data_IF_856143499327
#
_entry.id   IF_856143499327
#
_cell.length_a   1.000
_cell.length_b   1.000
_cell.length_c   1.000
_cell.angle_alpha   90.00
_cell.angle_beta   90.00
_cell.angle_gamma   90.00
#
_symmetry.space_group_name_H-M   'P 1'
#
loop_
_entity.id
_entity.type
_entity.pdbx_description
1 polymer ?
#
# COMPACT_ATOMS: atom_id res chain seq x y z
N UNK A 1 -18.55 -33.41 20.60
CA UNK A 1 -18.06 -32.10 20.13
C UNK A 1 -18.27 -31.90 18.72
N UNK A 2 -16.87 -33.03 18.27
CA UNK A 2 -17.27 -32.72 16.61
C UNK A 2 -18.37 -32.36 15.87
N UNK A 3 -19.37 -33.62 16.18
CA UNK A 3 -20.51 -33.28 15.37
C UNK A 3 -21.46 -32.15 15.30
N UNK A 4 -21.07 -31.52 16.29
CA UNK A 4 -22.21 -29.98 16.19
C UNK A 4 -21.51 -28.43 16.27
N UNK A 5 -20.50 -28.75 15.15
CA UNK A 5 -19.73 -27.47 14.15
C UNK A 5 -21.29 -26.65 13.65
N UNK A 6 -21.79 -25.82 14.10
CA UNK A 6 -22.28 -24.81 13.40
C UNK A 6 -21.29 -23.98 12.48
N UNK A 7 -22.06 -24.08 10.92
CA UNK A 7 -20.77 -23.08 10.09
C UNK A 7 -21.08 -21.57 10.83
N UNK A 8 -19.67 -21.20 10.46
CA UNK A 8 -18.65 -19.99 11.08
C UNK A 8 -19.85 -18.97 10.64
N UNK A 9 -20.05 -17.94 11.13
CA UNK A 9 -21.01 -17.12 10.91
C UNK A 9 -20.10 -15.35 10.44
N UNK A 10 -20.01 -15.31 9.29
CA UNK A 10 -19.56 -13.91 8.48
C UNK A 10 -19.97 -12.64 8.89
N UNK A 11 -18.61 -11.97 9.02
CA UNK A 11 -18.78 -10.13 8.74
C UNK A 11 -18.75 -9.78 7.26
N UNK A 12 -17.84 -10.54 6.85
CA UNK A 12 -17.22 -10.57 5.38
C UNK A 12 -17.12 -11.94 5.17
N UNK A 13 -17.57 -12.69 4.32
CA UNK A 13 -17.38 -13.99 3.91
C UNK A 13 -15.96 -14.26 3.30
N UNK A 14 -15.41 -15.13 4.13
CA UNK A 14 -13.92 -15.65 3.71
C UNK A 14 -12.87 -14.52 4.25
N UNK A 15 -13.38 -13.24 5.14
CA UNK A 15 -12.10 -12.16 5.40
C UNK A 15 -12.40 -12.55 6.81
N UNK A 16 -13.48 -11.97 7.60
CA UNK A 16 -14.07 -11.58 8.94
C UNK A 16 -15.22 -12.77 9.23
N UNK A 17 -14.77 -13.02 10.71
CA UNK A 17 -16.18 -13.83 11.34
C UNK A 17 -17.06 -12.81 12.50
N UNK A 18 -17.53 -13.25 12.68
CA UNK A 18 -18.47 -12.94 13.41
C UNK A 18 -18.06 -13.47 15.35
N UNK A 19 -18.44 -12.51 16.39
CA UNK A 19 -17.95 -12.55 17.78
C UNK A 19 -15.99 -13.58 17.73
N UNK A 20 -15.30 -13.08 16.54
CA UNK A 20 -14.32 -13.00 17.02
C UNK A 20 -13.32 -11.59 17.10
N UNK A 21 -12.56 -11.30 17.79
CA UNK A 21 -11.75 -10.16 17.53
C UNK A 21 -10.45 -10.11 16.35
N UNK A 22 -11.19 -9.15 15.79
CA UNK A 22 -10.42 -8.74 14.46
C UNK A 22 -9.12 -7.37 14.89
N UNK A 23 -7.92 -7.40 13.91
CA UNK A 23 -7.44 -6.20 14.48
C UNK A 23 -6.95 -5.70 12.61
N UNK A 24 -6.62 -4.39 12.77
CA UNK A 24 -6.39 -3.49 11.58
C UNK A 24 -5.12 -3.33 12.26
N UNK A 25 -3.99 -3.84 11.64
CA UNK A 25 -3.04 -3.43 12.46
C UNK A 25 -1.99 -2.89 11.28
N UNK A 26 -0.96 -1.51 11.25
CA UNK A 26 -0.06 -1.37 10.64
C UNK A 26 0.38 0.22 10.73
N UNK A 27 1.88 0.63 10.40
CA UNK A 27 2.72 1.80 10.42
C UNK A 27 1.70 2.94 10.97
N UNK A 28 2.00 4.27 10.98
CA UNK A 28 1.29 5.54 11.07
C UNK A 28 1.04 6.07 9.71
N UNK A 29 -0.12 6.42 9.75
CA UNK A 29 -0.30 7.19 8.32
C UNK A 29 -0.68 6.12 7.21
N UNK A 30 -0.94 5.05 6.81
CA UNK A 30 -1.00 3.88 6.17
C UNK A 30 -2.77 3.52 6.48
N UNK A 31 -3.45 4.79 6.36
CA UNK A 31 -5.23 4.65 6.37
C UNK A 31 -5.45 3.68 6.89
N UNK A 32 -5.11 3.25 7.99
CA UNK A 32 -6.13 2.41 9.12
C UNK A 32 -7.64 2.96 9.29
N UNK A 33 -7.68 4.13 9.47
CA UNK A 33 -8.38 4.89 10.08
C UNK A 33 -10.02 4.66 9.00
N UNK A 34 -9.06 5.51 7.70
CA UNK A 34 -9.82 5.10 6.69
C UNK A 34 -10.58 4.14 5.80
N UNK A 35 -10.05 2.78 6.18
CA UNK A 35 -9.98 1.75 5.86
C UNK A 35 -11.01 1.05 6.68
N UNK A 36 -11.01 1.56 8.35
CA UNK A 36 -11.63 1.00 9.26
C UNK A 36 -13.06 1.50 8.68
N UNK A 37 -13.48 2.98 8.21
CA UNK A 37 -14.40 3.61 7.90
C UNK A 37 -14.99 3.13 6.81
N UNK A 38 -14.19 2.57 5.78
CA UNK A 38 -14.97 2.10 4.36
C UNK A 38 -15.24 0.57 4.85
N UNK A 39 -14.83 -0.27 6.35
CA UNK A 39 -15.50 -0.98 6.62
C UNK A 39 -16.64 -1.32 7.20
N UNK A 40 -17.14 0.10 8.34
CA UNK A 40 -17.81 0.14 8.67
C UNK A 40 -19.43 0.62 8.12
N UNK A 41 -19.36 0.99 6.72
CA UNK A 41 -19.61 1.77 5.52
C UNK A 41 -20.64 0.18 4.89
N UNK A 42 -19.58 -0.79 4.61
CA UNK A 42 -19.81 -1.94 3.98
C UNK A 42 -20.37 -3.36 4.95
N UNK A 43 -19.91 -2.76 5.96
CA UNK A 43 -20.98 -3.40 7.27
C UNK A 43 -22.63 -3.05 7.16
N UNK A 44 -22.72 -2.07 7.72
CA UNK A 44 -23.69 -1.68 7.72
C UNK A 44 -24.78 -1.22 6.34
N UNK A 45 -24.38 -1.06 5.68
CA UNK A 45 -24.99 -1.15 4.20
C UNK A 45 -25.22 -2.43 3.55
N UNK A 46 -24.28 -3.79 4.10
CA UNK A 46 -24.45 -4.89 3.73
C UNK A 46 -24.17 -4.80 2.27
N UNK A 47 -23.14 -4.01 2.03
CA UNK A 47 -22.59 -3.58 0.90
C UNK A 47 -20.77 -4.65 0.84
N UNK A 48 -19.37 -3.92 -0.13
CA UNK A 48 -18.69 -4.71 -0.45
C UNK A 48 -17.26 -3.63 0.40
N UNK A 49 -16.84 -4.27 1.37
CA UNK A 49 -15.55 -4.19 1.33
C UNK A 49 -14.55 -3.59 0.36
N UNK A 50 -13.62 -2.90 0.06
CA UNK A 50 -13.05 -2.34 -1.05
C UNK A 50 -13.48 -3.04 -2.17
N UNK A 51 -14.67 -2.41 -2.24
CA UNK A 51 -15.35 -3.30 -3.84
C UNK A 51 -15.44 -5.06 -3.98
N UNK A 52 -14.81 -5.57 -3.29
CA UNK A 52 -14.81 -6.82 -3.11
C UNK A 52 -15.44 -7.94 -2.06
N UNK A 53 -15.03 -6.95 -0.65
CA UNK A 53 -15.28 -8.40 0.40
C UNK A 53 -16.89 -8.11 0.80
N UNK A 54 -17.50 -8.37 0.27
CA UNK A 54 -19.33 -8.71 0.42
C UNK A 54 -19.54 -8.94 2.00
N UNK A 55 -20.55 -8.20 2.16
CA UNK A 55 -21.03 -8.25 4.10
C UNK A 55 -22.12 -9.18 3.76
N UNK A 56 -22.39 -10.44 4.78
CA UNK A 56 -22.97 -11.38 4.59
C UNK A 56 -24.28 -10.93 5.21
N UNK A 57 -24.60 -9.55 5.52
CA UNK A 57 -25.93 -8.87 5.86
C UNK A 57 -25.69 -7.49 5.98
N UNK A 58 -26.67 -6.00 6.25
CA UNK A 58 -26.29 -4.85 7.04
C UNK A 58 -26.03 -5.53 8.36
N UNK A 59 -25.31 -4.41 9.37
CA UNK A 59 -24.86 -4.84 10.68
C UNK A 59 -25.06 -3.44 11.14
N UNK A 60 -25.48 -3.59 12.58
CA UNK A 60 -25.62 -2.39 13.55
C UNK A 60 -24.10 -2.22 14.36
N UNK A 61 -23.37 -1.22 13.05
CA UNK A 61 -21.90 -0.95 13.65
C UNK A 61 -21.84 0.32 14.38
N UNK A 62 -21.03 0.10 15.51
CA UNK A 62 -20.42 1.23 16.30
C UNK A 62 -18.76 1.38 15.58
N UNK A 63 -18.97 2.93 16.08
CA UNK A 63 -17.12 3.31 15.77
C UNK A 63 -16.61 4.07 16.55
N UNK A 64 -15.67 3.71 17.42
CA UNK A 64 -15.04 4.82 18.52
C UNK A 64 -13.88 4.98 18.21
N UNK A 65 -13.74 6.26 18.30
CA UNK A 65 -12.21 6.99 18.23
C UNK A 65 -12.02 8.19 19.22
N UNK A 66 -11.06 8.59 18.64
CA UNK A 66 -10.55 9.87 20.02
C UNK A 66 -11.00 11.19 19.13
N UNK A 67 -11.48 12.28 19.64
CA UNK A 67 -11.51 13.25 18.84
C UNK A 67 -10.84 14.12 17.92
N UNK A 68 -9.49 13.91 17.76
CA UNK A 68 -8.84 14.23 16.34
C UNK A 68 -9.00 13.57 15.32
N UNK A 69 -9.92 12.48 15.31
CA UNK A 69 -9.79 11.44 14.39
C UNK A 69 -11.06 11.88 13.64
N UNK A 70 -12.24 12.65 14.15
CA UNK A 70 -13.63 13.06 14.05
C UNK A 70 -13.47 13.72 12.59
N UNK A 71 -12.89 14.70 11.98
CA UNK A 71 -12.79 15.43 10.49
C UNK A 71 -12.09 13.88 9.92
N UNK A 72 -11.00 13.05 10.11
CA UNK A 72 -10.46 12.40 9.02
C UNK A 72 -11.50 11.00 8.71
N UNK A 73 -12.46 10.75 10.07
CA UNK A 73 -13.57 9.93 9.65
C UNK A 73 -14.59 10.43 9.10
N UNK A 74 -14.93 11.74 9.45
CA UNK A 74 -16.23 12.54 8.59
C UNK A 74 -16.10 12.44 7.15
N UNK A 75 -14.85 13.02 6.58
CA UNK A 75 -14.32 12.43 4.97
C UNK A 75 -14.61 11.65 4.53
N UNK A 76 -13.92 10.53 5.49
CA UNK A 76 -13.54 9.14 4.92
C UNK A 76 -15.13 8.20 4.83
N UNK A 77 -15.69 8.72 5.33
CA UNK A 77 -17.52 8.44 5.68
C UNK A 77 -17.93 9.20 3.98
N UNK A 78 -17.92 10.15 4.05
CA UNK A 78 -18.38 10.92 3.08
C UNK A 78 -17.81 9.94 1.14
N UNK A 79 -16.27 10.19 1.79
CA UNK A 79 -15.59 9.02 0.35
C UNK A 79 -16.47 7.73 -0.20
N UNK A 80 -16.24 7.23 1.23
CA UNK A 80 -16.88 5.32 1.05
C UNK A 80 -18.48 5.74 0.58
N UNK A 81 -19.25 6.24 1.28
CA UNK A 81 -20.55 6.43 0.65
C UNK A 81 -20.41 6.82 -0.85
N UNK A 82 -19.69 7.55 -1.76
CA UNK A 82 -20.17 8.39 -2.43
C UNK A 82 -19.21 7.14 -3.68
N UNK A 83 -18.20 6.49 -3.61
CA UNK A 83 -17.55 5.52 -4.05
C UNK A 83 -18.67 4.12 -4.26
N UNK A 84 -19.32 3.78 -3.03
CA UNK A 84 -20.06 2.91 -2.95
C UNK A 84 -21.29 2.91 -3.47
N UNK A 85 -21.53 3.80 -3.97
CA UNK A 85 -23.04 4.52 -4.72
C UNK A 85 -24.37 4.25 -3.48
N UNK A 86 -23.61 4.25 -2.09
CA UNK A 86 -24.89 3.81 -1.17
C UNK A 86 -25.33 5.16 -0.54
N UNK A 87 -26.50 4.98 -1.03
CA UNK A 87 -27.52 6.07 -0.27
C UNK A 87 -27.29 6.07 1.43
N UNK A 88 -26.85 7.59 1.81
CA UNK A 88 -26.76 8.27 2.98
C UNK A 88 -27.64 7.67 3.71
N UNK A 89 -28.81 7.39 4.00
CA UNK A 89 -29.75 6.80 4.53
C UNK A 89 -29.20 5.26 5.38
N UNK A 90 -28.83 4.43 4.61
CA UNK A 90 -27.82 3.17 4.72
C UNK A 90 -27.03 3.09 5.52
N UNK A 91 -26.45 4.53 5.43
CA UNK A 91 -25.77 4.64 7.10
C UNK A 91 -25.63 4.95 7.99
N UNK A 92 -27.30 5.03 8.39
CA UNK A 92 -28.15 5.47 9.32
C UNK A 92 -27.71 4.16 10.87
N UNK A 93 -27.01 3.04 10.50
CA UNK A 93 -26.98 2.03 11.02
C UNK A 93 -25.54 1.85 12.00
N UNK A 94 -25.09 3.13 11.03
CA UNK A 94 -23.50 3.10 11.73
C UNK A 94 -23.78 4.64 13.16
N UNK A 95 -23.14 4.29 13.97
CA UNK A 95 -23.46 4.59 15.45
C UNK A 95 -21.92 5.62 15.69
N UNK A 96 -21.36 6.95 15.59
CA UNK A 96 -20.36 7.04 15.74
C UNK A 96 -20.03 7.88 17.50
N UNK A 97 -18.68 7.86 17.66
CA UNK A 97 -18.45 7.95 19.48
C UNK A 97 -17.27 8.07 19.57
N UNK A 98 -17.01 10.06 19.60
CA UNK A 98 -15.29 10.37 19.73
C UNK A 98 -15.19 10.48 20.86
N UNK A 99 -15.69 10.39 22.17
CA UNK A 99 -15.69 10.76 23.16
C UNK A 99 -14.81 9.88 24.42
N UNK A 100 -14.65 8.84 24.18
CA UNK A 100 -14.40 7.97 25.21
C UNK A 100 -12.69 7.80 25.51
N UNK A 101 -12.53 8.61 26.66
CA UNK A 101 -11.43 8.74 27.18
C UNK A 101 -11.17 7.66 28.54
N UNK A 102 -9.89 7.31 28.43
CA UNK A 102 -9.53 6.46 29.22
C UNK A 102 -10.31 5.42 29.19
N UNK A 103 -9.69 4.22 28.27
CA UNK A 103 -10.56 3.01 28.10
C UNK A 103 -10.66 1.68 29.04
N UNK A 104 -9.61 1.88 30.10
CA UNK A 104 -9.31 1.02 30.89
C UNK A 104 -10.10 0.77 32.13
N UNK A 105 -10.28 2.49 32.19
CA UNK A 105 -11.58 2.52 33.22
C UNK A 105 -12.51 1.78 33.66
N UNK A 106 -13.21 0.95 34.42
CA UNK A 106 -14.46 0.48 34.73
C UNK A 106 -15.88 1.44 34.60
N UNK A 107 -15.74 2.65 35.19
CA UNK A 107 -16.26 3.29 34.49
C UNK A 107 -16.57 3.61 32.83
N UNK A 108 -15.48 3.44 32.14
CA UNK A 108 -15.46 3.84 30.91
C UNK A 108 -16.27 2.50 29.96
N UNK A 109 -15.38 1.64 30.56
CA UNK A 109 -16.23 0.09 30.42
C UNK A 109 -17.36 -0.22 30.06
N UNK A 110 -18.28 0.05 31.15
CA UNK A 110 -19.96 0.30 31.78
C UNK A 110 -20.23 1.09 30.52
N UNK A 111 -19.81 2.58 30.31
CA UNK A 111 -20.52 3.30 29.46
C UNK A 111 -20.65 2.74 28.09
N UNK A 112 -19.11 1.65 27.54
CA UNK A 112 -19.46 1.35 26.42
C UNK A 112 -20.49 -0.11 26.50
N UNK A 113 -20.51 -0.89 27.25
CA UNK A 113 -21.74 -1.74 27.42
C UNK A 113 -22.55 -1.35 27.06
N UNK A 114 -22.87 -0.43 27.70
CA UNK A 114 -24.36 0.55 27.88
C UNK A 114 -24.48 0.94 26.84
N UNK A 115 -23.84 1.32 25.75
CA UNK A 115 -23.66 2.24 24.55
C UNK A 115 -24.44 1.11 23.60
N UNK A 116 -23.29 0.04 23.63
CA UNK A 116 -23.58 -1.39 22.85
C UNK A 116 -25.31 -1.96 23.20
N UNK A 117 -25.83 -1.79 24.29
CA UNK A 117 -26.55 -2.52 24.25
C UNK A 117 -27.56 -1.24 24.00
N UNK A 118 -28.01 -0.25 24.41
CA UNK A 118 -28.80 0.70 24.07
C UNK A 118 -29.05 0.87 22.29
N UNK A 119 -27.47 0.61 21.42
CA UNK A 119 -28.00 0.85 19.96
C UNK A 119 -27.86 -0.36 19.49
N UNK A 120 -28.02 -1.50 20.00
CA UNK A 120 -27.76 -3.34 19.77
C UNK A 120 -26.52 -2.95 18.82
N UNK A 121 -25.39 -2.70 19.18
CA UNK A 121 -24.67 -3.11 18.57
C UNK A 121 -24.33 -4.47 18.01
N UNK A 122 -23.90 -5.00 17.03
CA UNK A 122 -23.54 -5.92 16.54
C UNK A 122 -21.57 -5.99 16.06
N UNK A 123 -20.98 -4.95 15.52
CA UNK A 123 -19.83 -5.02 15.00
C UNK A 123 -19.77 -3.47 16.13
N UNK A 124 -18.07 -3.49 16.83
CA UNK A 124 -17.86 -2.49 17.31
C UNK A 124 -16.12 -2.26 16.71
N UNK A 125 -15.87 -1.16 15.75
CA UNK A 125 -14.82 -0.68 15.25
C UNK A 125 -13.86 0.57 16.26
N UNK A 126 -12.69 0.11 16.53
CA UNK A 126 -12.39 0.79 17.38
C UNK A 126 -11.22 1.19 17.43
N UNK A 127 -10.81 2.88 16.79
CA UNK A 127 -9.24 3.33 16.74
C UNK A 127 -9.11 3.81 17.49
N UNK A 128 -7.66 2.86 17.92
CA UNK A 128 -6.83 2.63 19.13
C UNK A 128 -5.80 3.64 19.27
N UNK A 129 -5.64 4.45 17.82
CA UNK A 129 -4.18 5.47 18.12
C UNK A 129 -4.53 6.89 19.08
N UNK A 130 -5.50 7.08 19.17
CA UNK A 130 -5.65 8.02 20.43
C UNK A 130 -6.42 7.72 21.40
N UNK A 131 -7.12 6.82 21.95
CA UNK A 131 -7.62 5.96 22.92
C UNK A 131 -6.85 5.78 23.99
N UNK A 132 -5.78 4.87 23.25
CA UNK A 132 -4.48 4.49 24.20
C UNK A 132 -3.53 5.51 24.81
N UNK A 133 -3.67 5.73 25.53
CA UNK A 133 -2.35 6.91 26.32
C UNK A 133 -1.58 5.68 27.08
N UNK A 134 -1.67 4.63 27.24
CA UNK A 134 -0.76 4.03 28.18
C UNK A 134 0.86 4.56 27.73
N UNK A 135 1.18 4.82 28.75
CA UNK A 135 3.06 5.33 29.02
C UNK A 135 3.81 3.72 28.60
N UNK A 136 3.34 2.17 28.96
CA UNK A 136 4.05 1.08 28.26
C UNK A 136 3.19 0.12 27.55
N UNK A 137 4.01 -0.46 26.46
CA UNK A 137 3.18 -1.53 25.99
C UNK A 137 1.91 -2.79 26.68
N UNK A 138 2.86 -2.82 27.99
CA UNK A 138 2.20 -3.41 28.75
C UNK A 138 0.88 -3.19 29.24
N UNK A 139 0.77 -1.75 29.20
CA UNK A 139 -0.47 -1.39 29.59
C UNK A 139 -1.31 -1.05 28.85
N UNK A 140 -0.82 -1.23 27.69
CA UNK A 140 -1.80 -0.59 25.91
C UNK A 140 -2.47 -1.89 26.35
N UNK A 141 -1.84 -3.44 25.95
CA UNK A 141 -1.93 -4.56 25.73
C UNK A 141 -3.13 -5.10 26.60
N UNK A 142 -2.90 -4.83 28.28
CA UNK A 142 -3.92 -4.70 29.20
C UNK A 142 -5.76 -4.22 28.98
N UNK A 143 -5.36 -2.87 28.53
CA UNK A 143 -6.07 -1.76 28.07
C UNK A 143 -7.32 -2.17 26.66
N UNK A 144 -6.72 -3.14 25.76
CA UNK A 144 -7.27 -3.33 24.78
C UNK A 144 -7.64 -4.58 24.78
N UNK A 145 -6.94 -5.40 25.67
CA UNK A 145 -8.03 -6.78 26.20
C UNK A 145 -9.32 -6.53 27.31
N UNK A 146 -9.28 -5.39 28.14
CA UNK A 146 -10.29 -5.43 28.48
C UNK A 146 -11.61 -4.31 27.42
N UNK A 147 -11.02 -3.77 26.90
CA UNK A 147 -12.11 -3.18 25.70
C UNK A 147 -12.96 -4.39 24.78
N UNK A 148 -11.75 -5.05 24.22
CA UNK A 148 -12.25 -6.25 23.62
C UNK A 148 -13.14 -7.41 24.31
N UNK A 149 -13.00 -7.57 25.37
CA UNK A 149 -13.78 -8.54 26.35
C UNK A 149 -14.98 -8.15 26.74
N UNK A 150 -15.20 -5.93 27.17
CA UNK A 150 -16.33 -5.30 26.98
C UNK A 150 -17.20 -5.71 25.74
N UNK A 151 -16.49 -5.34 24.96
CA UNK A 151 -17.46 -5.86 23.69
C UNK A 151 -18.11 -6.93 23.25
N UNK A 152 -17.34 -8.06 23.47
CA UNK A 152 -17.02 -9.42 23.24
C UNK A 152 -18.67 -9.65 24.74
N UNK A 153 -18.67 -9.31 25.53
CA UNK A 153 -19.40 -9.84 26.67
C UNK A 153 -20.66 -9.37 26.15
N UNK A 154 -20.71 -8.06 25.89
CA UNK A 154 -22.39 -7.14 25.23
C UNK A 154 -22.82 -7.93 23.90
N UNK A 155 -21.81 -8.68 23.50
CA UNK A 155 -22.50 -9.37 22.32
C UNK A 155 -22.13 -8.83 21.01
N UNK A 156 -21.11 -7.75 20.93
CA UNK A 156 -20.40 -6.93 20.00
C UNK A 156 -19.19 -7.95 19.36
N UNK A 157 -18.72 -7.80 17.93
CA UNK A 157 -17.83 -8.27 17.36
C UNK A 157 -16.84 -7.35 17.63
N UNK A 158 -15.86 -7.18 18.42
CA UNK A 158 -14.47 -6.12 18.49
C UNK A 158 -13.35 -6.32 17.21
N UNK A 159 -13.36 -4.88 16.32
CA UNK A 159 -12.48 -4.51 15.37
C UNK A 159 -11.32 -3.49 15.78
N UNK A 160 -10.06 -3.50 16.23
CA UNK A 160 -9.31 -2.65 16.89
C UNK A 160 -8.25 -2.25 15.79
N UNK A 161 -7.90 -1.05 15.51
CA UNK A 161 -7.27 -0.41 14.61
C UNK A 161 -5.90 0.12 15.35
N UNK A 162 -4.80 -0.95 15.50
CA UNK A 162 -3.46 -0.76 15.96
C UNK A 162 -2.65 -0.11 15.14
N UNK A 163 -1.49 0.55 16.15
CA UNK A 163 -0.23 0.94 15.68
C UNK A 163 0.72 -0.83 15.38
N UNK A 164 1.38 -0.36 14.57
CA UNK A 164 2.83 -1.13 14.94
C UNK A 164 4.29 -0.47 15.87
N UNK A 165 5.12 -1.33 16.58
CA UNK A 165 5.79 -0.21 17.52
C UNK A 165 7.06 0.09 17.03
N UNK A 166 6.97 -0.58 15.79
CA UNK A 166 8.27 0.69 14.80
C UNK A 166 8.01 1.30 13.09
N UNK A 167 8.04 2.33 12.93
CA UNK A 167 7.71 2.66 11.48
C UNK A 167 8.77 0.97 10.74
N UNK A 168 7.94 0.69 10.06
CA UNK A 168 8.08 -0.40 9.07
C UNK A 168 8.35 -0.05 7.56
N UNK A 169 9.05 -0.36 6.79
CA UNK A 169 9.89 -0.24 5.86
C UNK A 169 8.34 -0.81 4.46
N UNK A 170 8.26 -0.18 3.75
CA UNK A 170 7.41 -0.93 2.57
C UNK A 170 7.86 -2.32 2.41
N UNK A 171 7.42 -3.14 2.42
CA UNK A 171 6.61 -4.68 2.66
C UNK A 171 5.66 -4.96 3.01
N UNK A 172 5.45 -6.73 2.75
CA UNK A 172 4.43 -7.00 3.43
C UNK A 172 4.24 -7.57 4.52
N UNK A 173 3.03 -7.34 5.49
CA UNK A 173 3.65 -7.61 7.31
C UNK A 173 3.33 -9.24 7.20
N UNK A 174 3.37 -9.67 8.40
CA UNK A 174 3.42 -10.96 8.63
C UNK A 174 2.67 -11.38 9.76
N UNK A 175 2.37 -12.24 10.31
CA UNK A 175 2.10 -13.02 12.38
C UNK A 175 3.06 -12.63 13.02
N UNK A 176 4.24 -12.28 12.59
CA UNK A 176 5.31 -11.88 13.46
C UNK A 176 5.46 -10.71 13.81
N UNK A 177 4.76 -9.20 12.83
CA UNK A 177 4.94 -7.86 13.16
C UNK A 177 3.77 -7.83 14.32
N UNK A 178 2.29 -8.23 13.80
CA UNK A 178 1.03 -8.92 14.60
C UNK A 178 1.79 -9.61 15.91
N UNK A 179 2.57 -10.43 16.53
CA UNK A 179 3.08 -10.96 17.38
C UNK A 179 3.72 -9.81 18.55
N UNK A 180 4.53 -8.58 17.91
CA UNK A 180 5.39 -7.86 18.40
C UNK A 180 4.26 -6.56 18.62
N UNK A 181 3.13 -6.64 18.46
CA UNK A 181 2.65 -5.51 18.90
C UNK A 181 1.17 -5.41 19.66
N UNK A 182 1.36 -4.43 20.38
CA UNK A 182 0.33 -4.53 21.87
C UNK A 182 -0.85 -5.27 21.52
N UNK A 183 -1.63 -5.14 20.32
CA UNK A 183 -2.98 -5.98 20.27
C UNK A 183 -2.58 -7.29 19.45
N UNK A 184 -1.93 -8.01 19.64
CA UNK A 184 -1.13 -9.43 19.35
C UNK A 184 -2.15 -10.58 19.82
N UNK A 185 -1.94 -10.31 21.09
CA UNK A 185 -2.90 -10.60 22.35
C UNK A 185 -4.37 -10.57 22.44
N UNK A 186 -4.94 -9.96 21.89
CA UNK A 186 -6.51 -10.09 21.32
C UNK A 186 -6.38 -10.27 20.44
N UNK A 187 -5.98 -10.00 18.98
CA UNK A 187 -6.30 -10.66 17.81
C UNK A 187 -6.67 -12.21 17.62
N UNK A 188 -8.01 -12.72 17.06
CA UNK A 188 -7.76 -13.65 16.45
C UNK A 188 -7.88 -14.13 14.93
N UNK A 189 -8.18 -12.29 14.49
CA UNK A 189 -8.05 -12.38 13.29
C UNK A 189 -7.35 -11.41 12.82
N UNK A 190 -6.92 -10.84 11.40
CA UNK A 190 -5.80 -9.88 11.34
C UNK A 190 -6.51 -9.12 9.34
N UNK A 191 -6.52 -7.80 9.74
CA UNK A 191 -5.99 -7.23 8.39
C UNK A 191 -4.53 -5.89 8.78
N UNK A 192 -3.70 -6.79 8.09
CA UNK A 192 -2.29 -6.24 8.49
C UNK A 192 -2.02 -5.27 7.22
N UNK A 193 -1.83 -4.36 7.49
CA UNK A 193 -1.57 -3.07 5.90
C UNK A 193 -0.26 -2.33 6.22
N UNK A 194 0.40 -1.87 5.24
CA UNK A 194 1.46 -1.50 4.79
C UNK A 194 1.35 -1.32 4.02
N UNK A 195 2.57 0.12 3.25
CA UNK A 195 2.60 0.49 2.01
C UNK A 195 3.68 -0.82 1.01
N UNK A 196 3.72 -0.68 -0.12
CA UNK A 196 4.31 -1.11 -1.53
C UNK A 196 5.29 -0.49 -1.49
N UNK A 197 4.96 1.12 -1.57
CA UNK A 197 6.45 1.96 -1.67
C UNK A 197 6.58 3.03 -0.81
N UNK A 198 7.21 3.96 -1.10
CA UNK A 198 7.88 4.69 0.15
C UNK A 198 6.41 6.05 -0.19
N UNK A 199 5.86 6.38 0.70
CA UNK A 199 4.94 7.68 0.35
C UNK A 199 5.96 9.18 -0.05
N UNK A 200 4.71 9.22 -1.64
CA UNK A 200 5.40 10.67 -2.10
C UNK A 200 4.48 11.92 -2.14
N UNK A 201 5.09 13.04 -1.07
CA UNK A 201 4.30 13.79 -0.86
C UNK A 201 3.67 14.71 -2.04
N UNK A 202 2.35 14.82 -2.02
CA UNK A 202 1.72 15.47 -3.41
C UNK A 202 1.30 14.91 -4.16
N UNK A 203 1.10 13.10 -4.00
CA UNK A 203 0.25 12.65 -4.79
C UNK A 203 -0.60 12.06 -4.01
N UNK A 204 -1.77 11.84 -4.46
CA UNK A 204 -3.04 11.43 -4.18
C UNK A 204 -3.19 9.65 -4.21
N UNK A 205 -2.33 8.94 -4.42
CA UNK A 205 -2.12 7.46 -4.81
C UNK A 205 -1.54 6.77 -3.27
N UNK A 206 -2.10 6.34 -2.73
CA UNK A 206 -1.42 5.10 -2.20
C UNK A 206 -1.41 3.53 -2.41
N UNK A 207 -0.61 3.11 -2.46
CA UNK A 207 -0.57 1.79 -2.96
C UNK A 207 -0.08 1.09 -1.97
N UNK A 208 -1.08 -0.09 -0.94
CA UNK A 208 -0.93 -0.81 -0.08
C UNK A 208 -0.84 -2.20 0.19
N UNK A 209 -0.36 -2.72 0.71
CA UNK A 209 -0.46 -4.13 1.02
C UNK A 209 -1.66 -4.55 2.08
N UNK A 210 -1.82 -5.53 2.02
CA UNK A 210 -3.51 -6.43 2.39
C UNK A 210 -3.04 -7.48 2.81
N UNK A 211 -2.78 -7.93 3.85
CA UNK A 211 -2.27 -9.38 4.47
C UNK A 211 -3.79 -9.61 5.33
N UNK A 212 -4.26 -10.86 5.01
CA UNK A 212 -5.86 -11.03 6.18
C UNK A 212 -5.03 -12.62 6.43
N UNK A 213 -6.25 -13.09 7.68
CA UNK A 213 -6.02 -14.44 8.06
C UNK A 213 -6.41 -14.34 9.55
N UNK A 214 -6.72 -15.55 10.07
CA UNK A 214 -7.21 -15.92 11.20
C UNK A 214 -6.89 -16.79 12.08
N UNK A 215 -6.70 -17.03 13.39
CA UNK A 215 -6.14 -18.01 13.75
C UNK A 215 -6.68 -19.94 13.42
N UNK A 216 -7.56 -19.97 12.51
CA UNK A 216 -7.90 -21.12 11.64
C UNK A 216 -7.02 -21.38 10.40
N UNK A 217 -6.39 -20.89 10.13
CA UNK A 217 -5.09 -21.20 9.80
C UNK A 217 -5.47 -20.43 7.93
N UNK A 218 -6.67 -19.81 8.11
CA UNK A 218 -6.80 -18.80 6.49
C UNK A 218 -6.11 -17.55 6.40
N UNK A 219 -5.13 -17.45 5.37
CA UNK A 219 -4.77 -15.90 5.51
C UNK A 219 -4.95 -15.88 3.99
N UNK A 220 -4.86 -14.57 3.44
CA UNK A 220 -4.49 -14.06 1.94
C UNK A 220 -3.71 -12.91 1.80
N UNK A 221 -3.51 -12.38 1.08
CA UNK A 221 -2.60 -10.99 0.40
C UNK A 221 -3.31 -10.25 -0.75
N UNK A 222 -3.50 -9.38 -0.44
CA UNK A 222 -3.89 -8.15 -1.78
C UNK A 222 -2.59 -7.37 -1.78
N UNK A 223 -3.19 -6.87 -2.93
CA UNK A 223 -2.45 -5.24 -3.54
C UNK A 223 -3.91 -4.26 -3.12
N UNK A 224 -3.59 -3.53 -2.46
CA UNK A 224 -4.80 -2.08 -2.73
C UNK A 224 -4.16 -1.16 -3.29
N UNK A 225 -4.78 -0.23 -4.06
CA UNK A 225 -4.37 1.00 -4.67
C UNK A 225 -5.75 2.04 -4.17
N UNK A 226 -5.05 2.90 -3.79
CA UNK A 226 -6.24 3.73 -3.54
C UNK A 226 -5.75 5.44 -4.27
N UNK A 227 -6.76 6.20 -4.82
CA UNK A 227 -6.33 7.32 -5.76
C UNK A 227 -7.28 8.58 -4.46
N UNK A 228 -6.85 8.98 -3.78
CA UNK A 228 -8.26 10.17 -2.94
C UNK A 228 -8.33 10.65 -4.03
N UNK A 229 -7.83 11.55 -4.55
CA UNK A 229 -8.60 12.58 -5.40
C UNK A 229 -9.44 11.93 -6.25
N UNK A 230 -9.94 10.52 -6.51
CA UNK A 230 -10.90 9.82 -7.89
C UNK A 230 -11.85 8.86 -6.74
N UNK A 231 -11.73 8.67 -5.36
CA UNK A 231 -12.21 8.53 -4.32
C UNK A 231 -12.45 6.89 -4.97
N UNK A 232 -11.47 6.48 -5.83
CA UNK A 232 -11.39 4.92 -6.21
C UNK A 232 -10.41 3.85 -5.46
N UNK A 233 -10.97 2.62 -5.82
CA UNK A 233 -10.16 1.93 -4.63
C UNK A 233 -10.26 0.75 -5.88
N UNK A 234 -8.60 0.34 -6.02
CA UNK A 234 -8.73 -1.03 -6.76
C UNK A 234 -7.97 -2.19 -5.96
N UNK A 235 -9.23 -3.75 -5.83
CA UNK A 235 -8.05 -4.50 -5.37
C UNK A 235 -7.33 -5.31 -6.37
N UNK A 236 -6.04 -5.81 -5.90
CA UNK A 236 -4.85 -6.57 -7.17
C UNK A 236 -4.53 -7.89 -6.64
N UNK A 237 -4.82 -8.68 -7.42
CA UNK A 237 -3.96 -10.13 -6.50
C UNK A 237 -2.66 -9.92 -6.24
N UNK A 238 -1.69 -10.98 -5.46
CA UNK A 238 -0.01 -10.80 -5.87
C UNK A 238 0.52 -10.90 -6.91
N UNK A 239 -0.23 -11.98 -7.68
CA UNK A 239 0.60 -11.95 -8.52
C UNK A 239 0.90 -11.13 -9.70
N UNK A 240 -0.29 -9.83 -10.07
CA UNK A 240 -0.22 -8.77 -11.06
C UNK A 240 0.59 -7.53 -9.61
N UNK A 241 0.53 -7.69 -8.79
CA UNK A 241 1.52 -6.92 -8.26
C UNK A 241 2.91 -7.00 -8.44
N UNK A 242 3.05 -8.25 -8.11
CA UNK A 242 4.87 -9.03 -8.29
C UNK A 242 4.65 -8.62 -9.64
N UNK A 243 4.82 -8.81 -10.80
CA UNK A 243 4.68 -8.69 -12.15
C UNK A 243 4.84 -7.41 -12.18
N UNK A 244 3.81 -6.04 -12.08
CA UNK A 244 4.36 -4.77 -12.21
C UNK A 244 5.37 -4.09 -11.76
N UNK A 245 5.66 -4.96 -10.47
CA UNK A 245 6.89 -4.77 -9.34
C UNK A 245 8.26 -4.80 -10.20
N UNK A 246 7.94 -6.22 -10.56
CA UNK A 246 9.35 -6.42 -11.69
C UNK A 246 8.92 -6.41 -13.07
N UNK A 247 8.13 -5.01 -13.54
CA UNK A 247 8.16 -5.10 -14.88
C UNK A 247 8.89 -2.99 -14.69
N UNK A 248 8.31 -2.85 -13.18
CA UNK A 248 9.00 -1.45 -12.62
C UNK A 248 10.61 -1.44 -12.94
N UNK A 249 10.86 -2.34 -12.06
CA UNK A 249 12.41 -2.72 -11.79
C UNK A 249 13.15 -2.88 -12.62
N UNK A 250 12.48 -3.96 -13.75
CA UNK A 250 13.52 -3.83 -15.04
C UNK A 250 13.35 -2.31 -15.99
N UNK A 251 12.28 -1.79 -15.65
CA UNK A 251 12.04 -0.63 -16.60
C UNK A 251 13.46 0.60 -15.83
N UNK A 252 13.53 0.35 -14.66
CA UNK A 252 14.36 1.35 -13.51
C UNK A 252 15.79 0.89 -13.69
N UNK A 253 16.38 -0.41 -13.86
CA UNK A 253 17.58 -0.91 -14.24
C UNK A 253 17.71 -0.76 -15.45
N UNK A 254 17.13 -0.76 -16.88
CA UNK A 254 17.29 -0.41 -18.33
C UNK A 254 17.80 1.13 -17.90
N UNK A 255 17.12 2.03 -17.15
CA UNK A 255 17.47 3.49 -16.99
C UNK A 255 18.68 3.65 -16.83
N UNK A 256 18.86 3.01 -15.65
CA UNK A 256 20.07 3.20 -15.08
C UNK A 256 21.29 2.94 -15.70
N UNK A 257 21.09 1.80 -16.50
CA UNK A 257 22.18 1.35 -16.97
C UNK A 257 22.53 2.09 -18.69
N UNK A 258 21.34 2.74 -18.81
CA UNK A 258 21.18 3.65 -20.13
C UNK A 258 21.69 4.77 -19.65
N UNK A 259 21.41 5.79 -18.13
CA UNK A 259 22.18 6.73 -17.89
C UNK A 259 23.54 6.08 -17.81
N UNK A 260 24.26 5.03 -17.64
CA UNK A 260 25.69 5.13 -17.74
C UNK A 260 26.59 4.94 -18.78
N UNK A 261 25.83 4.38 -20.05
CA UNK A 261 26.07 4.74 -20.95
C UNK A 261 26.13 6.11 -21.73
N UNK A 262 25.34 6.89 -21.47
CA UNK A 262 25.45 7.94 -21.73
C UNK A 262 26.25 8.65 -21.01
N UNK A 263 26.53 8.90 -19.92
CA UNK A 263 27.78 9.47 -18.94
C UNK A 263 28.78 9.25 -19.57
N UNK A 264 29.07 7.74 -20.31
CA UNK A 264 30.46 7.29 -21.26
C UNK A 264 30.50 8.15 -22.04
N UNK A 265 29.39 7.99 -23.31
CA UNK A 265 29.59 8.37 -24.49
C UNK A 265 29.71 10.12 -24.62
N UNK A 266 29.29 11.10 -23.18
CA UNK A 266 29.74 12.37 -22.77
C UNK A 266 31.21 12.44 -22.57
N UNK A 267 31.71 11.58 -21.98
CA UNK A 267 33.55 11.89 -21.81
C UNK A 267 33.91 11.10 -22.83
N UNK A 268 34.06 10.28 -23.35
CA UNK A 268 34.54 10.01 -24.73
C UNK A 268 34.53 10.69 -25.86
N UNK A 269 35.83 10.15 -26.15
CA UNK A 269 36.13 11.82 -27.78
C UNK A 269 35.22 11.55 -28.65
N UNK A 270 34.92 11.99 -29.62
CA UNK A 270 34.44 11.14 -30.87
C UNK A 270 34.77 10.30 -31.68
N UNK A 271 36.08 11.08 -31.71
CA UNK A 271 37.26 9.95 -32.74
C UNK A 271 37.30 8.54 -31.73
N UNK A 272 37.00 8.55 -30.45
CA UNK A 272 37.44 6.88 -30.02
C UNK A 272 36.22 6.60 -29.23
N UNK A 273 34.59 6.85 -29.79
CA UNK A 273 33.80 6.26 -29.53
C UNK A 273 33.41 4.73 -30.15
N UNK A 274 33.97 3.94 -30.33
CA UNK A 274 33.42 2.79 -30.83
C UNK A 274 32.81 1.86 -29.73
N UNK A 275 32.04 1.04 -30.23
CA UNK A 275 30.74 0.13 -29.60
C UNK A 275 31.92 -0.49 -28.65
N UNK A 276 33.00 -0.94 -28.51
CA UNK A 276 33.81 -1.62 -28.27
C UNK A 276 34.22 -1.15 -26.75
N UNK A 277 34.81 0.43 -27.09
CA UNK A 277 35.42 1.04 -26.08
C UNK A 277 34.07 2.00 -25.07
N UNK A 278 33.44 2.11 -25.85
CA UNK A 278 32.40 2.42 -24.83
C UNK A 278 32.19 1.49 -23.92
N UNK A 279 31.48 -0.30 -24.13
CA UNK A 279 31.34 -1.11 -23.51
C UNK A 279 32.42 -0.89 -22.30
N UNK A 280 33.85 -0.91 -22.83
CA UNK A 280 35.27 -0.90 -22.07
C UNK A 280 35.01 -0.39 -20.68
N UNK A 281 34.92 0.69 -21.43
CA UNK A 281 34.55 2.37 -20.39
C UNK A 281 33.31 2.42 -19.33
N UNK A 282 32.36 1.52 -19.71
CA UNK A 282 31.07 1.32 -18.64
C UNK A 282 31.46 0.47 -17.83
N UNK A 283 31.63 -0.18 -17.76
CA UNK A 283 32.64 -1.24 -16.68
C UNK A 283 31.34 -2.20 -16.82
N UNK A 284 30.37 -2.49 -17.79
CA UNK A 284 29.25 -3.32 -18.23
C UNK A 284 29.78 -4.82 -18.35
N UNK A 285 28.51 -5.59 -18.21
CA UNK A 285 28.98 -6.93 -18.48
C UNK A 285 28.58 -7.04 -20.19
N UNK A 286 28.50 -7.60 -21.19
CA UNK A 286 28.31 -7.65 -22.67
C UNK A 286 26.32 -7.53 -22.17
N UNK A 287 26.22 -8.31 -21.69
CA UNK A 287 24.51 -8.60 -21.67
C UNK A 287 23.38 -7.66 -21.20
N UNK A 288 24.56 -6.53 -20.08
CA UNK A 288 23.96 -5.30 -19.96
C UNK A 288 24.10 -4.31 -20.32
N UNK A 289 25.71 -4.20 -21.20
CA UNK A 289 25.70 -3.62 -22.03
C UNK A 289 25.09 -3.50 -23.03
N UNK A 290 24.62 -4.67 -23.68
CA UNK A 290 23.70 -4.60 -25.09
C UNK A 290 21.82 -4.48 -24.79
N UNK A 291 21.40 -4.51 -23.88
CA UNK A 291 20.12 -4.27 -23.20
C UNK A 291 19.97 -2.53 -23.33
N UNK A 292 21.34 -2.01 -22.98
CA UNK A 292 21.34 -0.47 -22.55
C UNK A 292 21.12 -0.10 -23.96
N UNK A 293 22.45 -0.52 -25.03
CA UNK A 293 22.81 -0.22 -26.21
C UNK A 293 21.89 -0.32 -26.71
N UNK A 294 21.22 -1.34 -27.03
CA UNK A 294 19.91 -1.78 -28.14
C UNK A 294 18.73 -0.52 -27.88
N UNK A 295 18.33 -0.33 -26.79
CA UNK A 295 17.44 0.35 -25.98
C UNK A 295 17.91 1.82 -26.23
N UNK A 296 18.95 2.28 -26.02
CA UNK A 296 19.45 3.88 -27.40
C UNK A 296 19.48 3.81 -28.62
N UNK A 297 19.80 2.89 -28.92
CA UNK A 297 19.65 2.68 -30.70
C UNK A 297 18.03 2.92 -31.01
N UNK A 298 17.42 2.29 -30.82
CA UNK A 298 16.25 2.24 -30.91
C UNK A 298 15.32 3.49 -30.46
N UNK A 299 15.73 3.72 -28.96
CA UNK A 299 15.36 5.13 -28.64
C UNK A 299 15.89 6.23 -29.43
N UNK A 300 16.47 5.83 -30.57
CA UNK A 300 17.17 7.13 -31.53
C UNK A 300 18.08 8.18 -30.36
N UNK A 301 18.35 7.77 -29.52
CA UNK A 301 19.13 8.73 -28.54
C UNK A 301 20.96 8.65 -28.94
N UNK A 302 21.41 7.57 -29.84
CA UNK A 302 22.94 7.45 -30.45
C UNK A 302 22.45 7.05 -31.68
N UNK A 303 23.18 7.52 -32.55
CA UNK A 303 23.79 7.77 -34.05
C UNK A 303 25.28 7.48 -34.54
N UNK A 304 25.50 6.78 -35.62
CA UNK A 304 26.76 6.39 -35.98
C UNK A 304 26.77 7.85 -36.47
N UNK A 305 28.69 7.78 -36.51
CA UNK A 305 29.27 8.84 -37.64
C UNK A 305 29.80 8.46 -38.41
N UNK A 306 29.45 9.01 -39.49
CA UNK A 306 30.06 8.00 -40.91
C UNK A 306 31.56 8.67 -40.79
N UNK A 307 32.34 7.88 -41.07
CA UNK A 307 33.65 8.46 -40.90
C UNK A 307 34.02 9.39 -41.70
N UNK A 308 35.07 10.37 -42.13
CA UNK A 308 35.05 11.37 -42.96
C UNK A 308 36.06 10.47 -44.72
N UNK A 309 36.26 9.66 -44.19
CA UNK A 309 37.97 9.16 -44.53
C UNK A 309 37.76 7.80 -45.69
N UNK A 310 37.35 8.31 -46.88
CA UNK A 310 36.93 7.18 -47.32
C UNK A 310 38.43 5.88 -47.89
N UNK A 311 39.55 6.71 -47.55
CA UNK A 311 40.58 5.89 -47.76
C UNK A 311 40.87 4.89 -46.65
N UNK A 312 40.29 4.10 -45.32
CA UNK A 312 40.81 3.98 -44.15
C UNK A 312 39.79 2.56 -44.53
N UNK A 313 39.89 1.58 -44.90
CA UNK A 313 39.25 -0.06 -45.23
C UNK A 313 38.94 -0.78 -43.80
N UNK A 314 39.32 -0.10 -43.02
CA UNK A 314 38.85 -0.82 -41.55
C UNK A 314 38.18 0.17 -40.38
N UNK A 315 37.43 1.37 -41.29
CA UNK A 315 36.73 2.08 -40.17
C UNK A 315 35.75 1.76 -39.42
N UNK A 316 35.97 0.93 -37.73
CA UNK A 316 35.03 0.84 -36.95
C UNK A 316 33.47 1.85 -36.88
N UNK A 317 32.24 1.29 -36.46
CA UNK A 317 31.89 2.79 -36.53
C UNK A 317 32.22 3.01 -34.98
N UNK A 318 31.31 4.84 -35.22
CA UNK A 318 31.85 5.45 -34.27
C UNK A 318 30.40 6.09 -33.94
N UNK A 319 30.23 6.34 -32.43
CA UNK A 319 29.44 6.88 -32.01
C UNK A 319 28.95 7.92 -31.37
N UNK A 320 27.77 9.04 -31.03
CA UNK A 320 27.30 10.12 -30.42
C UNK A 320 26.35 10.27 -30.18
N UNK A 321 26.34 10.48 -28.73
CA UNK A 321 24.03 10.86 -28.38
C UNK A 321 23.95 12.51 -29.50
N UNK A 322 22.94 12.34 -30.07
CA UNK A 322 22.38 12.62 -30.47
C UNK A 322 21.67 14.36 -29.70
N UNK A 323 21.86 15.36 -30.25
CA UNK A 323 22.02 16.50 -29.29
C UNK A 323 20.44 16.77 -29.57
N UNK A 324 19.65 16.92 -28.88
CA UNK A 324 18.40 17.12 -28.81
C UNK A 324 18.04 18.41 -29.96
N UNK A 325 18.83 19.25 -29.87
CA UNK A 325 19.06 20.58 -30.80
C UNK A 325 18.99 20.37 -31.80
N UNK A 326 19.64 19.12 -32.40
CA UNK A 326 20.22 19.01 -33.71
C UNK A 326 19.16 18.87 -34.64
N UNK A 327 18.74 19.39 -36.15
CA UNK A 327 17.28 19.07 -36.56
C UNK A 327 17.40 17.42 -37.43
N UNK A 328 16.99 17.01 -37.07
CA UNK A 328 16.38 15.47 -37.17
C UNK A 328 16.47 15.70 -38.82
N UNK A 329 17.74 15.21 -39.17
CA UNK A 329 17.31 14.80 -40.42
C UNK A 329 17.32 13.52 -40.34
N UNK A 330 15.59 13.19 -40.77
CA UNK A 330 15.04 11.43 -41.04
C UNK A 330 14.86 11.52 -42.09
N UNK A 331 15.84 11.02 -42.82
CA UNK A 331 15.70 9.90 -44.18
C UNK A 331 14.15 9.22 -44.20
N UNK A 332 13.46 10.22 -45.15
CA UNK A 332 12.18 9.20 -45.44
C UNK A 332 12.02 7.44 -45.54
N UNK A 333 11.27 6.90 -44.67
CA UNK A 333 10.58 6.13 -45.11
C UNK A 333 9.26 5.95 -45.43
N UNK A 334 9.19 5.49 -46.64
CA UNK A 334 7.61 5.43 -47.23
C UNK A 334 6.80 4.65 -46.54
N UNK A 335 5.66 5.12 -46.27
CA UNK A 335 3.91 4.37 -46.60
C UNK A 335 3.20 5.49 -46.33
N UNK A 336 2.41 5.69 -46.81
CA UNK A 336 1.14 6.27 -47.72
C UNK A 336 -0.41 6.36 -46.50
N UNK A 337 -1.45 7.30 -46.94
CA UNK A 337 -2.18 8.30 -46.04
C UNK A 337 -3.45 7.96 -45.77
N UNK A 338 -4.52 8.82 -44.99
CA UNK A 338 -5.59 8.94 -44.48
C UNK A 338 -5.85 8.29 -43.06
N UNK A 339 -6.29 8.67 -41.94
CA UNK A 339 -7.33 9.94 -41.95
C UNK A 339 -7.01 11.11 -40.69
N UNK A 340 -7.40 11.63 -40.89
CA UNK A 340 -7.18 12.65 -39.40
C UNK A 340 -8.36 12.77 -38.39
N UNK A 341 -8.35 12.77 -37.41
CA UNK A 341 -9.10 14.11 -36.57
C UNK A 341 -9.30 13.46 -35.41
N UNK A 342 -8.84 14.59 -34.46
CA UNK A 342 -9.45 15.06 -33.07
C UNK A 342 -8.97 15.80 -32.67
N UNK A 343 -9.36 17.02 -32.48
CA UNK A 343 -9.28 18.04 -31.76
C UNK A 343 -8.25 17.86 -29.95
N UNK A 344 -7.55 18.94 -30.16
CA UNK A 344 -7.30 19.13 -28.52
C UNK A 344 -7.91 20.42 -28.39
N UNK A 345 -8.64 20.34 -27.12
CA UNK A 345 -8.58 21.58 -26.34
C UNK A 345 -7.57 21.80 -25.16
N UNK A 346 -7.38 23.24 -25.43
CA UNK A 346 -6.66 23.80 -24.11
C UNK A 346 -7.39 23.43 -22.96
N UNK A 347 -6.71 23.48 -21.40
CA UNK A 347 -7.14 23.50 -19.99
C UNK A 347 -8.16 24.87 -19.81
N UNK A 348 -7.57 25.68 -20.96
CA UNK A 348 -8.15 27.10 -20.45
C UNK A 348 -9.87 27.00 -21.28
N UNK A 349 -9.98 26.34 -22.03
CA UNK A 349 -11.45 26.66 -22.98
C UNK A 349 -12.08 25.21 -22.02
N UNK A 350 -11.62 24.79 -21.23
CA UNK A 350 -12.39 23.12 -20.32
C UNK A 350 -12.61 24.23 -19.17
N UNK A 351 -11.51 25.45 -18.85
CA UNK A 351 -12.21 26.15 -17.33
C UNK A 351 -13.15 27.27 -18.25
N UNK A 352 -13.02 28.00 -18.89
CA UNK A 352 -14.30 28.71 -19.42
C UNK A 352 -15.48 28.20 -19.73
N UNK A 353 -15.45 27.13 -20.19
CA UNK A 353 -16.80 26.15 -19.81
C UNK A 353 -17.76 26.10 -18.73
N UNK A 354 -17.08 26.10 -17.81
CA UNK A 354 -17.72 25.77 -16.76
C UNK A 354 -18.14 27.20 -15.83
N UNK A 355 -17.83 28.22 -16.27
CA UNK A 355 -17.88 29.89 -14.86
C UNK A 355 -19.30 30.33 -15.91
N UNK A 356 -19.69 30.00 -17.65
CA UNK A 356 -21.02 30.80 -17.55
C UNK A 356 -22.36 29.50 -17.30
N UNK A 357 -22.66 28.66 -16.19
CA UNK A 357 -23.75 28.44 -15.79
C UNK A 357 -23.89 29.04 -14.40
N UNK A 358 -23.58 30.29 -14.43
CA UNK A 358 -23.85 31.06 -12.70
C UNK A 358 -25.14 31.69 -12.50
N UNK A 359 -25.70 32.00 -11.66
CA UNK A 359 -26.10 33.44 -11.14
C UNK A 359 -26.20 33.64 -9.75
N UNK A 360 -26.24 34.79 -9.60
CA UNK A 360 -25.75 36.19 -10.10
C UNK A 360 -25.47 36.81 -9.08
N UNK A 361 -24.82 38.16 -9.50
CA UNK A 361 -23.84 38.99 -8.88
C UNK A 361 -24.53 39.40 -7.32
N UNK A 362 -23.59 40.61 -6.71
CA UNK A 362 -23.66 41.24 -5.60
C UNK A 362 -24.30 41.94 -5.56
N UNK A 363 -25.19 42.28 -4.20
CA UNK A 363 -25.94 43.44 -4.11
C UNK A 363 -25.24 44.19 -3.29
N UNK A 364 -25.22 45.55 -3.26
CA UNK A 364 -24.89 47.04 -2.98
C UNK A 364 -25.07 47.15 -1.34
N UNK A 365 -24.24 48.05 -0.61
CA UNK A 365 -24.24 48.08 0.59
C UNK A 365 -25.57 48.61 1.41
N UNK A 366 -25.89 48.92 2.46
CA UNK A 366 -26.51 49.68 3.30
C UNK A 366 -25.59 50.92 3.72
N UNK A 367 -26.06 52.07 3.71
CA UNK A 367 -25.27 53.17 4.64
C UNK A 367 -26.00 52.47 5.94
N UNK A 368 -25.01 53.34 7.20
CA UNK A 368 -24.87 54.06 8.44
C UNK A 368 -25.92 53.31 9.26
N UNK A 369 -25.66 53.51 10.50
CA UNK A 369 -25.77 54.28 11.62
C UNK A 369 -25.22 54.07 12.98
N UNK A 370 -24.64 54.45 13.86
CA UNK A 370 -24.34 55.34 14.86
C UNK A 370 -24.70 54.87 16.44
N UNK A 371 -23.88 54.20 17.13
CA UNK A 371 -24.37 54.47 18.45
C UNK A 371 -23.54 53.90 19.44
N UNK A 372 -22.13 55.14 20.14
CA UNK A 372 -22.06 54.98 21.12
C UNK A 372 -22.13 54.52 22.42
N UNK A 373 -20.70 54.46 22.94
CA UNK A 373 -20.40 54.51 24.32
C UNK A 373 -20.02 53.37 25.00
N UNK A 374 -18.95 52.91 25.59
CA UNK A 374 -18.21 53.73 26.92
C UNK A 374 -16.74 53.09 26.81
N UNK A 375 -16.16 54.34 27.42
CA UNK A 375 -14.70 54.47 27.40
C UNK A 375 -14.10 54.36 28.99
N UNK A 376 -13.43 53.25 29.55
CA UNK A 376 -12.46 53.06 30.82
C UNK A 376 -11.43 53.02 30.10
N UNK A 377 -10.29 53.60 31.16
CA UNK A 377 -9.11 53.74 30.83
C UNK A 377 -8.62 52.95 31.97
N UNK A 378 -6.65 52.58 31.80
CA UNK A 378 -6.27 51.46 32.28
C UNK A 378 -5.63 51.79 33.69
N UNK A 379 -4.80 50.75 34.22
CA UNK A 379 -3.38 51.07 35.27
C UNK A 379 -3.21 49.98 35.89
N UNK A 380 -2.31 49.75 36.24
CA UNK A 380 -1.09 48.73 35.68
C UNK A 380 -0.36 47.74 37.69
N UNK A 381 0.13 46.47 37.04
CA UNK A 381 1.24 46.25 37.87
C UNK A 381 2.20 44.57 37.32
N UNK A 382 2.84 44.77 36.54
CA UNK A 382 4.31 44.66 37.71
C UNK A 382 4.10 43.11 37.85
N UNK A 383 4.62 41.94 37.03
CA UNK A 383 5.65 41.80 37.76
C UNK A 383 6.11 40.29 36.94
N UNK A 384 7.72 40.15 37.02
CA UNK A 384 8.44 39.04 36.73
C UNK A 384 8.60 38.15 36.31
N UNK A 385 9.73 37.28 35.21
CA UNK A 385 10.78 36.47 35.70
C UNK A 385 10.76 35.19 34.36
N UNK A 386 11.63 35.17 33.56
CA UNK A 386 12.50 33.92 33.54
C UNK A 386 12.12 33.56 31.60
N UNK A 387 13.12 33.55 30.92
CA UNK A 387 13.86 33.20 29.44
C UNK A 387 14.20 32.00 30.57
N UNK A 388 14.20 30.84 29.11
CA UNK A 388 14.71 29.81 29.03
C UNK A 388 15.52 29.96 27.91
N UNK A 389 17.15 30.68 27.51
CA UNK A 389 17.76 30.18 26.90
C UNK A 389 18.04 28.98 26.64
N UNK A 390 17.77 28.19 25.17
CA UNK A 390 18.32 26.96 24.64
C UNK A 390 19.98 27.09 24.18
N UNK A 391 20.66 26.02 24.36
CA UNK A 391 22.32 26.02 23.40
C UNK A 391 21.56 24.94 22.27
N UNK A 392 21.99 25.98 21.19
CA UNK A 392 22.10 25.06 20.08
C UNK A 392 23.51 24.74 20.02
N UNK A 393 23.82 23.15 20.15
CA UNK A 393 25.17 22.78 19.96
C UNK A 393 24.81 21.83 18.92
N UNK A 394 25.97 22.24 17.74
CA UNK A 394 25.66 21.71 16.50
C UNK A 394 27.19 21.75 15.90
N UNK A 395 27.31 20.11 16.68
CA UNK A 395 29.04 19.84 16.57
C UNK A 395 29.04 19.34 15.42
N UNK A 396 30.13 19.48 14.71
CA UNK A 396 30.93 18.58 13.47
C UNK A 396 30.92 17.09 13.58
N UNK A 397 30.84 16.89 14.40
CA UNK A 397 31.18 15.45 14.48
C UNK A 397 29.80 14.61 14.44
N UNK A 398 28.42 15.25 14.45
CA UNK A 398 27.44 14.31 13.94
C UNK A 398 27.02 14.36 12.69
N UNK A 399 27.76 15.39 11.89
CA UNK A 399 27.46 15.36 10.73
C UNK A 399 28.43 14.75 10.00
N UNK A 400 29.58 14.62 10.32
CA UNK A 400 30.27 13.74 9.95
C UNK A 400 30.12 12.07 10.04
N UNK A 401 29.40 11.89 11.35
CA UNK A 401 29.01 10.51 11.88
C UNK A 401 27.73 10.06 10.73
N UNK A 402 26.91 10.79 10.58
CA UNK A 402 26.02 10.47 9.58
C UNK A 402 26.34 10.36 8.10
N UNK A 403 27.53 11.16 7.47
CA UNK A 403 27.69 10.73 6.32
C UNK A 403 28.72 9.81 6.35
N UNK A 404 29.38 9.11 7.13
CA UNK A 404 30.29 7.77 6.79
C UNK A 404 28.73 6.66 7.39
N UNK A 405 27.79 6.83 7.70
CA UNK A 405 26.92 5.71 8.12
C UNK A 405 26.25 5.73 6.56
N UNK A 406 25.97 6.78 5.94
CA UNK A 406 25.10 6.81 4.95
C UNK A 406 26.24 6.06 3.55
N UNK A 407 27.80 6.45 3.71
CA UNK A 407 28.78 5.93 3.05
C UNK A 407 28.86 4.24 3.20
N UNK A 408 28.40 3.40 3.95
CA UNK A 408 28.23 2.38 4.69
C UNK A 408 27.54 1.59 3.92
N UNK A 409 26.13 2.38 3.98
CA UNK A 409 24.78 1.88 3.34
C UNK A 409 24.91 1.30 1.80
N UNK A 410 25.49 2.46 1.24
CA UNK A 410 25.91 2.21 -0.21
C UNK A 410 27.15 1.05 -1.06
N UNK A 411 27.69 0.51 0.20
CA UNK A 411 28.66 -0.56 0.10
C UNK A 411 27.81 -2.27 0.34
N UNK A 412 26.95 -2.19 0.79
CA UNK A 412 26.66 -3.56 1.47
C UNK A 412 25.35 -3.95 0.50
N UNK A 413 25.31 -3.61 -0.18
CA UNK A 413 24.41 -4.39 -1.51
C UNK A 413 24.85 -5.39 -2.02
N UNK A 414 25.11 -6.26 -1.18
CA UNK A 414 25.86 -7.82 -1.71
C UNK A 414 25.30 -8.62 -2.33
N UNK A 415 26.06 -9.87 -3.17
CA UNK A 415 25.30 -10.20 -4.67
C UNK A 415 24.18 -11.52 -4.15
N UNK A 416 23.72 -11.85 -4.77
CA UNK A 416 22.83 -12.86 -5.12
C UNK A 416 23.99 -14.52 -4.94
N UNK A 417 23.94 -14.97 -3.85
CA UNK A 417 24.36 -16.49 -4.07
C UNK A 417 23.67 -17.72 -5.07
N UNK A 418 25.01 -18.13 -5.58
CA UNK A 418 25.39 -18.86 -6.55
C UNK A 418 24.99 -20.50 -5.70
N UNK A 419 23.85 -21.48 -6.30
CA UNK A 419 23.82 -22.31 -5.65
C UNK A 419 25.33 -23.33 -5.48
N UNK A 420 25.89 -24.06 -4.69
CA UNK A 420 26.83 -24.75 -4.62
C UNK A 420 27.08 -25.96 -5.53
N UNK A 421 27.89 -26.06 -5.75
CA UNK A 421 28.90 -26.75 -6.41
C UNK A 421 28.69 -28.22 -6.53
N UNK A 422 27.99 -29.66 -6.85
CA UNK A 422 27.83 -30.87 -6.04
C UNK A 422 29.11 -31.35 -6.12
N UNK A 423 30.45 -31.71 -5.26
CA UNK A 423 31.34 -32.47 -5.50
C UNK A 423 31.07 -33.84 -5.53
N UNK A 424 31.54 -34.19 -6.28
CA UNK A 424 31.17 -35.50 -6.64
C UNK A 424 32.61 -36.87 -6.14
N UNK A 425 32.12 -37.37 -5.19
CA UNK A 425 32.73 -38.35 -4.59
C UNK A 425 32.88 -39.41 -5.06
N UNK A 426 33.55 -40.46 -5.53
CA UNK A 426 33.91 -41.76 -6.17
C UNK A 426 33.61 -42.69 -4.11
N UNK A 427 32.27 -43.19 -4.22
CA UNK A 427 32.53 -44.26 -3.33
C UNK A 427 32.11 -45.87 -4.46
N UNK A 428 32.84 -46.96 -4.45
CA UNK A 428 32.31 -47.87 -5.33
C UNK A 428 31.28 -48.79 -4.04
N UNK A 429 30.37 -49.37 -4.58
CA UNK A 429 29.20 -50.46 -3.57
C UNK A 429 28.32 -50.80 -4.59
N UNK A 430 28.32 -51.80 -4.95
CA UNK A 430 27.59 -52.68 -5.92
C UNK A 430 26.30 -53.05 -5.14
N UNK A 431 24.53 -52.74 -5.97
CA UNK A 431 23.56 -53.29 -6.13
C UNK A 431 22.47 -53.30 -7.00
N UNK A 432 21.57 -54.51 -6.96
CA UNK A 432 21.24 -54.55 -8.45
C UNK A 432 19.90 -53.80 -8.56
N UNK A 433 19.86 -53.58 -9.97
CA UNK A 433 18.38 -52.55 -10.11
C UNK A 433 17.17 -53.57 -10.38
N UNK A 434 16.34 -53.43 -9.58
CA UNK A 434 15.03 -54.14 -9.47
C UNK A 434 13.75 -53.53 -8.07
N UNK A 435 13.98 -52.35 -8.54
CA UNK A 435 12.61 -51.88 -7.74
C UNK A 435 12.31 -50.24 -8.32
N UNK A 436 11.88 -50.14 -9.79
CA UNK A 436 11.28 -48.41 -9.92
C UNK A 436 10.21 -48.71 -10.78
N UNK A 437 9.66 -50.08 -10.98
CA UNK A 437 8.29 -50.15 -11.65
C UNK A 437 7.29 -50.70 -10.98
N UNK A 438 7.34 -50.53 -9.69
CA UNK A 438 5.95 -50.95 -8.65
C UNK A 438 5.48 -49.46 -7.58
N UNK A 439 5.99 -48.18 -8.42
CA UNK A 439 5.47 -47.07 -7.47
C UNK A 439 4.79 -46.50 -8.59
N UNK A 440 4.53 -46.41 -9.57
CA UNK A 440 3.83 -45.67 -10.34
C UNK A 440 1.89 -46.84 -10.76
N UNK A 441 2.19 -47.77 -10.78
CA UNK A 441 1.07 -48.69 -10.99
C UNK A 441 0.43 -48.71 -9.50
N UNK A 442 0.61 -48.44 -8.40
CA UNK A 442 0.18 -48.14 -7.18
C UNK A 442 -0.80 -46.94 -6.92
N UNK A 443 -0.46 -45.24 -7.59
CA UNK A 443 -1.14 -44.42 -7.75
C UNK A 443 -2.11 -44.54 -8.56
N UNK A 444 -1.95 -45.01 -9.82
CA UNK A 444 -2.86 -45.26 -10.92
C UNK A 444 -4.30 -46.26 -10.54
N UNK A 445 -3.87 -46.88 -9.47
CA UNK A 445 -5.18 -47.93 -9.09
C UNK A 445 -5.63 -47.27 -8.15
N UNK A 446 -5.09 -46.44 -7.36
CA UNK A 446 -5.73 -45.72 -6.43
C UNK A 446 -6.76 -44.54 -6.54
N UNK A 447 -6.29 -43.75 -7.67
CA UNK A 447 -6.91 -42.82 -8.85
C UNK A 447 -8.32 -43.64 -9.16
N UNK A 448 -8.03 -44.33 -10.05
CA UNK A 448 -9.61 -45.35 -10.17
C UNK A 448 -10.01 -45.89 -9.52
N UNK A 449 -10.05 -46.27 -8.04
CA UNK A 449 -11.25 -46.51 -7.10
C UNK A 449 -11.59 -45.12 -6.43
N UNK A 450 -10.69 -44.11 -6.77
CA UNK A 450 -11.49 -42.61 -6.20
C UNK A 450 -12.92 -42.48 -7.20
N UNK A 451 -12.58 -42.41 -8.39
CA UNK A 451 -13.48 -41.99 -9.52
C UNK A 451 -14.58 -43.12 -9.61
N UNK A 452 -14.04 -44.22 -9.26
CA UNK A 452 -15.27 -45.40 -8.99
C UNK A 452 -16.05 -44.96 -7.20
N UNK A 453 -16.04 -44.84 -6.75
CA UNK A 453 -16.77 -44.19 -5.61
C UNK A 453 -17.58 -43.04 -5.51
N UNK A 454 -16.45 -42.10 -5.97
CA UNK A 454 -17.62 -41.03 -6.81
C UNK A 454 -18.85 -41.13 -7.53
N UNK A 455 -18.73 -41.93 -8.63
CA UNK A 455 -19.90 -42.14 -9.72
C UNK A 455 -20.80 -42.79 -8.81
N UNK A 456 -21.01 -43.67 -7.47
CA UNK A 456 -21.86 -44.49 -7.17
C UNK A 456 -22.37 -43.70 -6.18
N UNK A 457 -21.50 -42.80 -5.71
CA UNK A 457 -22.46 -41.64 -4.39
C UNK A 457 -23.54 -40.78 -5.50
N UNK A 458 -22.86 -40.10 -6.09
CA UNK A 458 -24.17 -39.91 -7.10
C UNK A 458 -24.97 -40.49 -8.01
N UNK A 459 -24.95 -41.65 -7.87
CA UNK A 459 -26.13 -42.49 -8.35
C UNK A 459 -27.02 -42.94 -7.42
N UNK A 460 -26.69 -42.77 -5.88
CA UNK A 460 -27.73 -42.62 -5.04
C UNK A 460 -28.13 -41.60 -4.18
N UNK A 461 -27.80 -40.17 -4.82
CA UNK A 461 -28.33 -38.90 -4.86
C UNK A 461 -30.08 -38.58 -5.80
N UNK A 462 -29.98 -39.54 -6.68
CA UNK A 462 -30.85 -39.09 -7.88
C UNK A 462 -31.87 -40.21 -7.70
N UNK A 463 -32.10 -41.38 -6.99
CA UNK A 463 -33.11 -42.38 -6.40
C UNK A 463 -33.60 -42.09 -5.43
#
# INVERSE_FOLDING_TARGET
>A
MLARQTPPQWLLSGLLRQRQAAVILGPSRCLKTSLAVDLCAALASGGQFLGQFSAERAFQVGFVGGEETQDVVANSARRSSAAADVDPPSLDRIVWAFNLISPGEPVNLRRLSDWIERHQLEVVLIDAADLTSASTPKAETAQLRSLVRCCLAAGATPIVCARTRKELRPRTMDTSDLASAPCGAVARQWLLVNRREAFTPGTDRQRLWLTHGNDAGQSGLWGVDIEEGADQVTLRDRASVEQESAELAAASLEEHLKRKVRAVLKRIKPADATKLRIREWSGMSGAKFRIAWDGLIDGGEITFITPADPNRQSSESRYRLIDPSEPKNFGRVHNSPIDQYFQTMTTAELLAANEKKSPPSPVDPPATKAVSGNRVEPSPSDDEKTSPQSPLDDSPRRRAAILAQLEKISLESSPLESPPAVEKKKAAGESSPLHAERAQTSAEAAEKALVRKRGKKLTAEVR
#
